data_IF_785819435333
#
_entry.id   IF_785819435333
#
_cell.length_a   1.000
_cell.length_b   1.000
_cell.length_c   1.000
_cell.angle_alpha   90.00
_cell.angle_beta   90.00
_cell.angle_gamma   90.00
#
_symmetry.space_group_name_H-M   'P 1'
#
loop_
_entity.id
_entity.type
_entity.pdbx_description
1 polymer ?
#
# COMPACT_ATOMS: atom_id res chain seq x y z
N UNK A 1 -24.83 1.70 -81.49
CA UNK A 1 -24.48 2.57 -81.24
C UNK A 1 -23.76 3.84 -81.86
N UNK A 2 -24.15 2.87 -83.35
CA UNK A 2 -23.47 4.41 -84.21
C UNK A 2 -25.10 4.94 -84.57
N UNK A 3 -26.66 4.80 -84.37
CA UNK A 3 -27.24 5.60 -84.51
C UNK A 3 -27.07 6.89 -83.51
N UNK A 4 -26.60 6.65 -82.38
CA UNK A 4 -26.84 7.95 -80.82
C UNK A 4 -25.81 8.63 -81.54
N UNK A 5 -24.17 8.23 -81.71
CA UNK A 5 -23.28 9.24 -82.20
C UNK A 5 -23.42 10.10 -83.14
N UNK A 6 -24.13 9.57 -84.18
CA UNK A 6 -25.04 10.41 -85.35
C UNK A 6 -25.63 11.09 -84.90
N UNK A 7 -26.67 11.20 -83.96
CA UNK A 7 -27.76 12.29 -83.41
C UNK A 7 -26.94 13.36 -82.48
N UNK A 8 -26.00 13.04 -81.44
CA UNK A 8 -25.24 13.62 -80.82
C UNK A 8 -24.25 14.50 -81.74
N UNK A 9 -23.87 13.74 -82.48
CA UNK A 9 -23.21 14.78 -83.67
C UNK A 9 -23.95 15.89 -84.18
N UNK A 10 -24.68 15.44 -84.48
CA UNK A 10 -25.93 16.54 -85.35
C UNK A 10 -26.32 17.63 -84.06
N UNK A 11 -27.02 17.69 -83.24
CA UNK A 11 -27.13 17.88 -82.20
C UNK A 11 -26.22 19.23 -81.48
N UNK A 12 -24.66 18.78 -81.73
CA UNK A 12 -23.62 19.26 -81.13
C UNK A 12 -23.38 20.70 -82.51
N UNK A 13 -23.79 20.33 -83.23
CA UNK A 13 -23.71 21.56 -84.28
C UNK A 13 -24.89 22.16 -84.43
N UNK A 14 -25.55 22.59 -83.92
CA UNK A 14 -26.73 23.46 -84.00
C UNK A 14 -26.35 24.99 -83.00
N UNK A 15 -26.76 26.18 -84.02
CA UNK A 15 -26.27 27.61 -83.34
C UNK A 15 -27.47 27.77 -81.94
N UNK A 16 -27.06 28.71 -81.05
CA UNK A 16 -27.93 29.23 -80.52
C UNK A 16 -27.69 30.32 -80.31
N UNK A 17 -29.06 31.53 -80.45
CA UNK A 17 -28.93 32.92 -80.69
C UNK A 17 -29.39 32.91 -79.58
N UNK A 18 -28.67 33.71 -78.75
CA UNK A 18 -28.80 34.13 -76.88
C UNK A 18 -28.85 35.59 -77.68
N UNK A 19 -30.10 36.34 -77.21
CA UNK A 19 -30.44 38.22 -77.58
C UNK A 19 -30.43 38.26 -76.06
N UNK A 20 -29.48 39.45 -75.46
CA UNK A 20 -29.53 39.98 -74.50
C UNK A 20 -30.12 41.14 -74.86
N UNK A 21 -30.87 42.04 -73.83
CA UNK A 21 -31.61 43.19 -74.04
C UNK A 21 -31.38 43.95 -72.51
N UNK A 22 -30.65 44.69 -72.23
CA UNK A 22 -30.52 45.90 -70.95
C UNK A 22 -31.28 46.56 -71.12
N UNK A 23 -31.49 47.32 -69.99
CA UNK A 23 -33.00 47.82 -69.40
C UNK A 23 -32.92 49.63 -70.18
N UNK A 24 -31.57 49.84 -70.67
CA UNK A 24 -31.47 51.02 -71.32
C UNK A 24 -29.90 50.44 -72.37
N UNK A 25 -29.74 50.92 -73.70
CA UNK A 25 -28.79 50.59 -74.42
C UNK A 25 -29.18 49.84 -75.53
N UNK A 26 -28.63 49.16 -76.37
CA UNK A 26 -28.75 48.61 -78.06
C UNK A 26 -28.50 47.07 -77.34
N UNK A 27 -29.54 46.24 -77.93
CA UNK A 27 -29.40 44.99 -77.58
C UNK A 27 -28.07 43.94 -78.74
N UNK A 28 -27.52 43.10 -77.69
CA UNK A 28 -26.39 42.34 -78.34
C UNK A 28 -27.29 40.77 -79.06
N UNK A 29 -26.91 40.37 -79.98
CA UNK A 29 -26.95 38.97 -80.60
C UNK A 29 -25.15 38.31 -80.11
N UNK A 30 -25.66 37.03 -79.32
CA UNK A 30 -24.23 36.31 -79.43
C UNK A 30 -24.57 34.79 -79.98
N UNK A 31 -24.25 34.91 -80.84
CA UNK A 31 -24.17 33.55 -81.81
C UNK A 31 -23.55 32.04 -80.77
N UNK A 32 -24.30 31.28 -80.67
CA UNK A 32 -23.02 30.18 -80.05
C UNK A 32 -23.42 28.98 -80.27
N UNK A 33 -22.06 27.86 -80.49
CA UNK A 33 -22.56 26.55 -80.27
C UNK A 33 -23.08 25.89 -79.47
N UNK A 34 -24.45 24.69 -79.87
CA UNK A 34 -24.25 23.90 -78.33
C UNK A 34 -23.12 23.20 -77.40
N UNK A 35 -22.13 22.90 -78.37
CA UNK A 35 -20.96 22.49 -78.06
C UNK A 35 -19.78 23.14 -76.86
N UNK A 36 -20.13 24.61 -77.47
CA UNK A 36 -19.61 25.77 -76.41
C UNK A 36 -19.74 25.70 -75.10
N UNK A 37 -21.14 25.73 -75.27
CA UNK A 37 -22.02 26.21 -73.60
C UNK A 37 -22.09 24.99 -72.87
N UNK A 38 -22.41 23.42 -73.57
CA UNK A 38 -21.99 22.06 -72.73
C UNK A 38 -20.26 21.99 -72.66
N UNK A 39 -19.45 22.48 -73.25
CA UNK A 39 -17.87 22.55 -72.51
C UNK A 39 -18.23 23.49 -71.55
N UNK A 40 -18.70 24.81 -71.64
CA UNK A 40 -18.79 25.99 -70.01
C UNK A 40 -19.43 24.91 -68.88
N UNK A 41 -20.58 24.07 -69.23
CA UNK A 41 -21.02 23.87 -67.96
C UNK A 41 -20.34 22.49 -67.31
N UNK A 42 -19.38 22.02 -68.20
CA UNK A 42 -18.28 20.86 -67.96
C UNK A 42 -17.48 21.48 -67.11
N UNK A 43 -16.46 22.50 -67.72
CA UNK A 43 -15.83 23.32 -66.93
C UNK A 43 -16.01 24.07 -65.25
N UNK A 44 -17.71 24.56 -65.16
CA UNK A 44 -18.10 24.93 -64.17
C UNK A 44 -18.15 23.93 -63.47
N UNK A 45 -19.08 22.83 -63.74
CA UNK A 45 -18.71 21.65 -62.90
C UNK A 45 -17.58 21.35 -62.35
N UNK A 46 -16.84 20.65 -63.59
CA UNK A 46 -15.07 20.59 -62.75
C UNK A 46 -14.43 21.60 -61.64
N UNK A 47 -15.03 22.88 -61.89
CA UNK A 47 -14.28 23.75 -60.66
C UNK A 47 -14.68 23.69 -59.34
N UNK A 48 -16.61 23.42 -59.63
CA UNK A 48 -17.20 23.39 -58.46
C UNK A 48 -16.84 22.40 -57.72
N UNK A 49 -16.83 21.03 -58.44
CA UNK A 49 -16.11 19.97 -57.61
C UNK A 49 -14.89 20.19 -57.25
N UNK A 50 -13.77 20.80 -58.13
CA UNK A 50 -12.24 21.23 -57.65
C UNK A 50 -12.46 22.09 -56.12
N UNK A 51 -13.33 22.88 -56.15
CA UNK A 51 -13.53 23.89 -55.23
C UNK A 51 -14.15 23.58 -53.86
N UNK A 52 -15.25 22.35 -53.89
CA UNK A 52 -15.47 21.51 -52.72
C UNK A 52 -14.69 20.73 -52.26
N UNK A 53 -14.05 19.60 -52.99
CA UNK A 53 -12.93 18.98 -52.83
C UNK A 53 -12.02 20.08 -52.19
N UNK A 54 -11.31 21.07 -52.04
CA UNK A 54 -10.75 21.79 -51.40
C UNK A 54 -11.18 22.36 -50.14
N UNK A 55 -12.23 22.83 -50.06
CA UNK A 55 -13.00 22.81 -48.75
C UNK A 55 -13.11 21.63 -47.88
N UNK A 56 -13.70 20.29 -48.36
CA UNK A 56 -13.43 19.77 -47.76
C UNK A 56 -12.30 18.71 -47.22
N UNK A 57 -10.99 18.96 -47.92
CA UNK A 57 -9.75 18.88 -47.56
C UNK A 57 -9.22 19.96 -46.55
N UNK A 58 -9.33 20.91 -46.81
CA UNK A 58 -8.95 22.01 -45.20
C UNK A 58 -9.97 21.99 -44.55
N UNK A 59 -11.19 21.65 -44.49
CA UNK A 59 -11.69 21.03 -43.37
C UNK A 59 -11.54 20.04 -42.08
N UNK A 60 -11.06 18.68 -42.91
CA UNK A 60 -10.67 17.75 -42.73
C UNK A 60 -9.27 18.20 -42.50
N UNK A 61 -8.86 18.63 -42.94
CA UNK A 61 -7.01 19.12 -42.30
C UNK A 61 -6.88 20.16 -40.93
N UNK A 62 -7.92 20.82 -40.65
CA UNK A 62 -8.19 21.66 -39.58
C UNK A 62 -8.80 20.70 -38.49
N UNK A 63 -9.81 20.47 -38.76
CA UNK A 63 -10.12 18.65 -37.88
C UNK A 63 -9.41 18.34 -36.78
N UNK A 64 -8.89 17.56 -37.93
CA UNK A 64 -7.36 16.84 -37.46
C UNK A 64 -6.16 17.18 -36.68
N UNK A 65 -6.13 18.74 -37.00
CA UNK A 65 -5.20 19.48 -36.54
C UNK A 65 -5.70 19.91 -34.93
N UNK A 66 -6.85 20.47 -34.90
CA UNK A 66 -7.74 20.30 -33.78
C UNK A 66 -7.49 19.09 -32.34
N UNK A 67 -7.76 17.78 -33.41
CA UNK A 67 -7.60 16.60 -32.42
C UNK A 67 -6.29 16.53 -32.29
N UNK A 68 -5.49 16.57 -32.80
CA UNK A 68 -3.41 16.32 -32.48
C UNK A 68 -3.46 17.57 -31.34
N UNK A 69 -4.25 18.90 -31.11
CA UNK A 69 -3.78 19.70 -30.26
C UNK A 69 -4.40 19.63 -29.08
N UNK A 70 -5.80 18.73 -29.15
CA UNK A 70 -6.20 18.67 -27.74
C UNK A 70 -5.55 16.98 -27.41
N UNK A 71 -5.23 16.13 -28.13
CA UNK A 71 -4.21 14.76 -27.56
C UNK A 71 -3.07 15.67 -26.92
N UNK A 72 -2.41 16.27 -27.33
CA UNK A 72 -1.10 16.87 -26.75
C UNK A 72 -1.83 17.47 -25.19
N UNK A 73 -2.85 18.19 -25.30
CA UNK A 73 -2.84 18.70 -23.82
C UNK A 73 -3.38 17.51 -23.22
N UNK A 74 -4.18 16.53 -23.49
CA UNK A 74 -4.08 15.69 -23.27
C UNK A 74 -3.12 14.75 -22.47
N UNK A 75 -2.06 14.39 -23.19
CA UNK A 75 -1.07 13.53 -22.82
C UNK A 75 -0.28 14.39 -21.62
N UNK A 76 -0.31 16.05 -22.03
CA UNK A 76 0.76 17.01 -21.14
C UNK A 76 0.12 16.89 -19.53
N UNK A 77 -1.11 16.69 -19.21
CA UNK A 77 -2.11 16.58 -18.48
C UNK A 77 -1.62 14.95 -17.14
N UNK A 78 -1.97 14.18 -18.29
CA UNK A 78 -1.55 12.57 -17.65
C UNK A 78 0.22 13.01 -17.11
N UNK A 79 0.85 13.15 -17.78
CA UNK A 79 2.50 13.45 -17.79
C UNK A 79 2.50 14.44 -16.34
N UNK A 80 1.98 15.49 -16.33
CA UNK A 80 2.24 15.99 -14.76
C UNK A 80 1.47 15.90 -13.85
N UNK A 81 0.28 14.47 -14.38
CA UNK A 81 -0.09 13.96 -12.76
C UNK A 81 0.33 12.67 -12.78
N UNK A 82 1.51 12.15 -13.77
CA UNK A 82 2.11 10.94 -13.14
C UNK A 82 3.54 11.56 -12.51
N UNK A 83 3.96 12.76 -12.63
CA UNK A 83 5.01 13.69 -11.90
C UNK A 83 4.51 13.52 -10.07
N UNK A 84 3.48 14.14 -10.23
CA UNK A 84 3.25 14.17 -8.93
C UNK A 84 2.75 12.96 -8.53
N UNK A 85 2.16 11.69 -8.96
CA UNK A 85 2.34 10.49 -8.51
C UNK A 85 4.04 10.09 -7.56
N UNK A 86 4.85 10.48 -8.62
CA UNK A 86 6.38 10.22 -8.89
C UNK A 86 6.53 10.61 -7.69
N UNK A 87 6.89 12.07 -7.24
CA UNK A 87 6.36 12.74 -5.88
C UNK A 87 6.17 12.50 -4.57
N UNK A 88 5.31 11.86 -4.72
CA UNK A 88 4.00 11.36 -3.60
C UNK A 88 5.05 9.99 -3.12
N UNK A 89 5.20 9.66 -4.44
CA UNK A 89 6.13 7.60 -4.57
C UNK A 89 7.44 8.02 -3.29
N UNK A 90 8.67 9.16 -3.38
CA UNK A 90 9.65 9.65 -3.09
C UNK A 90 9.47 10.26 -1.53
N UNK A 91 8.31 10.70 -1.73
CA UNK A 91 7.36 11.35 0.14
C UNK A 91 7.57 9.73 0.80
N UNK A 92 6.90 9.02 -0.02
CA UNK A 92 6.62 8.00 0.84
C UNK A 92 8.10 7.01 1.43
N UNK A 93 8.98 7.34 0.39
CA UNK A 93 10.32 6.40 0.90
C UNK A 93 11.22 6.46 1.52
N UNK A 94 11.02 8.49 2.03
CA UNK A 94 11.48 8.94 3.30
C UNK A 94 10.73 9.08 4.40
N UNK A 95 9.72 8.91 4.28
CA UNK A 95 8.80 8.96 5.41
C UNK A 95 8.84 6.98 6.07
N UNK A 96 9.20 5.89 4.87
CA UNK A 96 9.13 4.80 5.51
C UNK A 96 10.19 4.12 6.18
N UNK A 97 11.72 5.15 5.82
CA UNK A 97 13.08 5.53 6.15
C UNK A 97 13.27 6.09 7.74
N UNK A 98 12.08 7.52 7.64
CA UNK A 98 12.18 7.65 9.13
C UNK A 98 11.36 6.76 10.16
N UNK A 99 10.42 6.09 9.44
CA UNK A 99 9.65 4.94 10.53
C UNK A 99 10.20 4.30 10.94
N UNK A 100 11.20 3.69 9.97
CA UNK A 100 11.99 2.39 10.31
C UNK A 100 13.46 2.60 11.77
N UNK A 101 13.92 3.98 11.22
CA UNK A 101 14.79 4.38 12.14
C UNK A 101 13.88 5.01 13.43
N UNK A 102 12.41 5.58 13.76
CA UNK A 102 11.95 5.41 15.16
C UNK A 102 11.29 4.39 15.73
N UNK A 103 11.26 3.15 15.28
CA UNK A 103 11.18 1.65 15.10
C UNK A 103 12.34 1.03 15.55
N UNK A 104 13.22 1.58 15.72
CA UNK A 104 14.61 0.65 15.68
C UNK A 104 14.76 -0.66 15.26
N UNK A 105 13.91 -0.39 13.72
CA UNK A 105 14.15 -1.75 12.90
C UNK A 105 15.82 -2.00 12.27
N UNK A 106 16.23 -3.20 12.52
CA UNK A 106 17.31 -4.06 12.25
C UNK A 106 17.03 -3.48 10.63
N UNK A 107 18.40 -2.58 9.88
CA UNK A 107 18.22 -2.61 8.35
C UNK A 107 17.62 -4.04 8.00
N UNK A 108 16.40 -4.42 7.52
CA UNK A 108 16.13 -5.55 7.13
C UNK A 108 16.84 -6.54 6.37
N UNK A 109 16.91 -7.87 6.70
CA UNK A 109 16.84 -8.82 5.83
C UNK A 109 16.28 -9.11 5.02
N UNK A 110 14.81 -8.28 4.56
CA UNK A 110 13.69 -8.19 3.46
C UNK A 110 14.30 -7.10 2.86
N UNK A 111 15.15 -6.16 3.70
CA UNK A 111 15.67 -4.97 2.73
C UNK A 111 16.58 -4.79 1.80
N UNK A 112 16.17 -5.58 0.49
CA UNK A 112 16.99 -5.24 -0.52
C UNK A 112 16.13 -3.66 -0.88
N UNK A 113 16.65 -2.42 -0.10
CA UNK A 113 17.13 -1.84 -0.74
C UNK A 113 18.14 -1.95 -2.01
N UNK A 114 17.93 -2.08 -3.09
CA UNK A 114 18.46 -1.98 -4.21
C UNK A 114 19.93 -1.44 -3.41
N UNK A 115 20.81 -2.50 -3.55
CA UNK A 115 22.39 -2.07 -3.37
C UNK A 115 21.84 -1.13 -4.34
N UNK A 116 22.34 0.52 -4.89
CA UNK A 116 22.30 1.57 -5.68
C UNK A 116 20.42 2.14 -5.81
N UNK A 117 20.10 2.50 -4.56
CA UNK A 117 18.37 2.95 -4.61
C UNK A 117 18.50 4.14 -4.98
N UNK A 118 19.65 5.06 -4.52
CA UNK A 118 20.22 6.29 -5.00
C UNK A 118 20.77 6.33 -7.02
N UNK A 119 21.36 5.38 -7.16
CA UNK A 119 21.46 4.95 -8.55
C UNK A 119 20.28 4.35 -9.44
N UNK A 120 19.50 3.72 -8.93
CA UNK A 120 17.95 3.46 -9.64
C UNK A 120 17.16 5.04 -9.54
N UNK A 121 17.20 5.61 -8.10
CA UNK A 121 16.39 6.62 -8.54
C UNK A 121 16.93 7.80 -9.47
N UNK A 122 18.07 7.68 -9.62
CA UNK A 122 18.98 8.93 -10.06
C UNK A 122 18.78 8.15 -12.09
N UNK A 123 18.37 7.51 -12.32
CA UNK A 123 17.94 6.80 -13.63
C UNK A 123 17.03 6.84 -13.56
N UNK A 124 15.63 6.88 -12.95
CA UNK A 124 14.57 7.30 -12.53
C UNK A 124 14.39 8.73 -13.00
N UNK A 125 14.94 9.43 -12.36
CA UNK A 125 14.63 11.12 -12.41
C UNK A 125 15.32 11.45 -13.44
N UNK A 126 16.29 10.94 -14.24
CA UNK A 126 16.82 10.89 -15.52
C UNK A 126 15.99 10.74 -16.33
N UNK A 127 15.08 9.45 -16.66
CA UNK A 127 14.01 9.40 -17.69
C UNK A 127 12.83 9.74 -16.79
N UNK A 128 12.49 10.64 -16.05
CA UNK A 128 11.16 11.45 -16.20
C UNK A 128 11.80 12.48 -16.69
N UNK A 129 12.81 13.37 -16.44
CA UNK A 129 12.91 14.42 -16.86
C UNK A 129 13.70 14.47 -18.69
N UNK A 130 13.68 13.37 -19.11
CA UNK A 130 14.09 13.50 -20.18
C UNK A 130 12.70 13.19 -21.39
N UNK A 131 11.29 12.50 -20.02
CA UNK A 131 10.41 12.73 -20.98
C UNK A 131 9.76 13.32 -20.76
N UNK A 132 9.75 14.21 -19.89
CA UNK A 132 8.72 15.53 -19.99
C UNK A 132 9.64 16.70 -20.39
N UNK A 133 10.84 17.19 -20.39
CA UNK A 133 11.60 17.85 -21.85
C UNK A 133 11.58 17.83 -23.35
N UNK A 134 10.91 16.74 -23.43
CA UNK A 134 10.81 15.76 -25.25
C UNK A 134 9.44 16.82 -25.29
N UNK A 135 9.52 17.04 -26.55
CA UNK A 135 8.66 17.79 -27.10
C UNK A 135 7.56 16.60 -27.35
N UNK A 136 6.04 16.75 -27.22
CA UNK A 136 5.13 15.92 -27.45
C UNK A 136 5.18 14.84 -28.93
N UNK A 137 5.71 15.82 -30.00
CA UNK A 137 6.09 15.40 -31.31
C UNK A 137 7.03 14.22 -31.01
N UNK A 138 7.45 14.15 -30.68
CA UNK A 138 9.57 13.38 -30.87
C UNK A 138 9.15 11.95 -29.50
N UNK A 139 7.51 12.19 -28.72
CA UNK A 139 7.94 11.13 -27.87
C UNK A 139 7.28 9.60 -28.09
N UNK A 140 8.33 9.10 -27.81
CA UNK A 140 7.72 7.62 -28.60
C UNK A 140 6.87 7.24 -27.22
N UNK A 141 6.10 5.91 -28.02
CA UNK A 141 5.26 5.34 -26.62
C UNK A 141 5.77 4.46 -26.09
N UNK A 142 6.57 3.96 -26.25
CA UNK A 142 7.67 2.92 -25.71
C UNK A 142 8.28 3.65 -24.21
N UNK A 143 8.98 5.15 -24.31
CA UNK A 143 9.71 5.46 -23.22
C UNK A 143 8.08 6.01 -22.16
N UNK A 144 7.30 6.23 -22.41
CA UNK A 144 6.12 6.69 -21.74
C UNK A 144 5.04 5.46 -20.94
N UNK A 145 5.50 3.48 -21.81
CA UNK A 145 5.46 2.47 -20.99
C UNK A 145 6.34 2.69 -20.24
N UNK A 146 7.73 2.18 -20.22
CA UNK A 146 8.44 1.93 -19.92
C UNK A 146 8.47 2.69 -18.43
N UNK A 147 8.24 4.06 -17.92
CA UNK A 147 7.94 5.27 -17.14
C UNK A 147 7.13 4.85 -16.22
N UNK A 148 5.49 3.94 -16.62
CA UNK A 148 4.59 3.98 -16.19
C UNK A 148 4.78 2.90 -15.32
N UNK A 149 5.42 1.81 -16.47
CA UNK A 149 6.18 0.49 -15.45
C UNK A 149 7.44 0.88 -14.38
N UNK A 150 8.33 1.77 -14.32
CA UNK A 150 8.89 1.93 -13.26
C UNK A 150 8.16 2.64 -12.26
N UNK A 151 6.60 3.39 -12.49
CA UNK A 151 6.52 4.09 -11.36
C UNK A 151 5.34 2.80 -10.96
N UNK A 152 4.85 1.86 -11.58
CA UNK A 152 4.36 0.66 -10.56
C UNK A 152 4.95 0.02 -10.10
N UNK A 153 6.08 -0.32 -10.46
CA UNK A 153 7.19 -1.54 -9.87
C UNK A 153 7.67 -0.38 -8.62
N UNK A 154 7.90 1.02 -8.65
CA UNK A 154 8.22 1.81 -7.86
C UNK A 154 6.68 1.50 -6.51
N UNK A 155 5.42 1.79 -7.29
CA UNK A 155 4.53 1.89 -5.72
C UNK A 155 4.49 0.31 -5.56
N UNK A 156 4.41 -0.74 -6.18
CA UNK A 156 4.80 -1.96 -5.36
C UNK A 156 5.46 -2.29 -4.30
N UNK A 157 6.89 -1.64 -4.71
CA UNK A 157 8.05 -1.91 -3.84
C UNK A 157 7.76 -1.32 -2.18
N UNK A 158 7.13 0.03 -2.64
CA UNK A 158 6.60 0.56 -1.50
C UNK A 158 5.90 0.17 -0.44
N UNK A 159 4.82 -0.18 -1.19
CA UNK A 159 3.42 -0.80 -0.47
C UNK A 159 4.11 -1.94 0.19
N UNK A 160 4.86 -2.78 -0.15
CA UNK A 160 5.48 -3.97 0.48
C UNK A 160 6.29 -3.41 1.77
N UNK A 161 7.42 -2.94 1.93
CA UNK A 161 7.85 -2.10 2.71
C UNK A 161 7.32 -1.17 3.57
N UNK A 162 5.78 -0.95 3.56
CA UNK A 162 4.81 -0.19 4.53
C UNK A 162 3.90 -1.86 5.03
N UNK A 163 3.60 -2.66 4.72
CA UNK A 163 3.37 -3.76 5.18
C UNK A 163 4.30 -4.83 6.10
N UNK A 164 5.65 -4.77 5.62
CA UNK A 164 6.68 -5.16 6.74
C UNK A 164 6.61 -3.78 7.92
N UNK A 165 6.58 -2.78 7.81
CA UNK A 165 6.46 -1.70 8.93
C UNK A 165 5.57 -2.11 10.13
N UNK A 166 4.18 -2.49 9.35
CA UNK A 166 2.99 -2.49 9.78
C UNK A 166 3.15 -4.25 10.91
N UNK A 167 3.40 -4.93 10.17
CA UNK A 167 4.14 -6.48 10.77
C UNK A 167 4.77 -6.14 11.66
N UNK A 168 6.29 -5.21 11.75
CA UNK A 168 7.23 -5.17 12.31
C UNK A 168 6.18 -4.72 14.01
N UNK A 169 5.68 -3.34 13.90
CA UNK A 169 5.01 -2.65 14.79
C UNK A 169 4.11 -3.56 15.45
N UNK A 170 3.05 -4.42 14.88
CA UNK A 170 2.21 -5.31 15.18
C UNK A 170 3.38 -6.08 16.15
N UNK A 171 3.86 -6.85 15.56
CA UNK A 171 4.43 -8.53 16.44
C UNK A 171 5.40 -7.36 17.35
N UNK A 172 6.07 -6.60 17.72
CA UNK A 172 6.71 -5.45 18.20
C UNK A 172 6.00 -5.02 19.56
N UNK A 173 4.91 -4.58 19.21
CA UNK A 173 3.91 -4.19 20.41
C UNK A 173 3.35 -5.44 20.84
N UNK A 174 2.78 -6.86 19.91
CA UNK A 174 2.25 -7.92 20.81
C UNK A 174 3.41 -8.39 21.84
N UNK A 175 4.47 -8.70 21.11
CA UNK A 175 5.78 -9.26 22.42
C UNK A 175 6.34 -8.30 23.39
N UNK A 176 5.99 -7.31 23.53
CA UNK A 176 6.05 -6.01 24.85
C UNK A 176 5.05 -6.33 25.54
N UNK A 177 3.68 -6.60 24.83
CA UNK A 177 2.55 -7.04 25.76
C UNK A 177 2.63 -7.94 26.62
N UNK A 178 3.46 -9.11 25.71
CA UNK A 178 3.78 -10.91 26.24
C UNK A 178 4.70 -10.92 26.69
N UNK A 179 5.90 -9.61 27.34
CA UNK A 179 6.85 -10.10 28.12
C UNK A 179 5.95 -9.39 29.46
N UNK A 180 6.47 -10.56 30.84
CA UNK A 180 6.02 -10.31 31.93
C UNK A 180 6.92 -9.28 32.86
N UNK A 181 6.42 -7.90 32.49
CA UNK A 181 7.54 -6.47 32.70
C UNK A 181 6.80 -5.88 33.91
N UNK A 182 6.19 -6.88 34.82
CA UNK A 182 5.85 -6.22 35.98
C UNK A 182 5.70 -7.13 37.18
N UNK A 183 6.00 -6.65 38.50
CA UNK A 183 5.81 -7.51 39.56
C UNK A 183 4.63 -8.01 39.77
N UNK A 184 4.03 -8.92 40.48
CA UNK A 184 2.84 -9.74 40.31
C UNK A 184 2.44 -9.32 41.56
N UNK A 185 2.96 -9.32 42.46
CA UNK A 185 2.55 -8.93 44.22
C UNK A 185 3.62 -7.49 44.62
N UNK A 186 3.13 -6.26 45.35
CA UNK A 186 4.00 -5.41 45.84
C UNK A 186 4.52 -6.04 47.52
N UNK A 187 4.75 -7.09 47.58
CA UNK A 187 5.78 -7.70 48.77
C UNK A 187 7.02 -7.81 48.76
N UNK A 188 7.48 -8.03 49.84
CA UNK A 188 9.02 -8.27 49.56
C UNK A 188 9.57 -9.64 49.07
N UNK A 189 10.44 -9.78 48.02
CA UNK A 189 11.34 -11.16 47.86
C UNK A 189 11.98 -11.71 48.87
N UNK A 190 11.24 -13.02 49.52
CA UNK A 190 11.67 -13.85 50.39
C UNK A 190 12.48 -14.61 50.02
N UNK A 191 12.46 -15.42 48.27
CA UNK A 191 13.28 -16.09 47.91
C UNK A 191 13.42 -16.35 46.39
N UNK A 192 14.68 -16.27 46.14
CA UNK A 192 15.17 -15.99 44.31
C UNK A 192 15.66 -17.44 43.89
N UNK A 193 15.27 -17.13 42.52
CA UNK A 193 15.43 -17.73 41.69
C UNK A 193 16.90 -19.29 41.77
N UNK A 194 16.86 -20.40 41.57
CA UNK A 194 17.80 -21.30 41.66
C UNK A 194 18.00 -21.96 42.77
N UNK A 195 19.33 -22.63 42.65
CA UNK A 195 19.80 -23.64 44.01
C UNK A 195 19.33 -22.89 45.21
N UNK A 196 18.91 -23.38 45.93
CA UNK A 196 18.38 -22.98 47.48
C UNK A 196 18.82 -24.72 48.55
N UNK A 197 19.03 -24.41 49.48
CA UNK A 197 18.83 -25.05 50.68
C UNK A 197 16.92 -25.60 50.77
N UNK A 198 16.59 -27.22 50.64
CA UNK A 198 15.14 -27.24 50.75
C UNK A 198 14.50 -26.71 52.07
N UNK A 199 13.31 -25.67 51.97
CA UNK A 199 12.86 -25.24 53.04
C UNK A 199 11.86 -26.34 53.88
N UNK A 200 12.04 -27.48 53.74
CA UNK A 200 11.50 -28.52 54.26
C UNK A 200 12.32 -28.92 55.22
N UNK A 201 13.97 -28.50 55.60
CA UNK A 201 14.94 -29.10 56.36
C UNK A 201 15.79 -30.03 55.55
N UNK A 202 15.32 -30.76 54.59
CA UNK A 202 16.56 -31.52 53.72
C UNK A 202 17.41 -31.82 53.41
N UNK A 203 18.84 -31.75 54.13
CA UNK A 203 20.37 -31.11 53.42
C UNK A 203 20.55 -31.22 52.22
N UNK A 204 19.38 -30.87 51.14
CA UNK A 204 19.35 -31.66 49.77
C UNK A 204 19.63 -29.80 48.76
N UNK A 205 19.97 -29.31 48.10
CA UNK A 205 19.66 -28.40 47.19
C UNK A 205 19.19 -28.79 45.96
N UNK A 206 17.81 -28.21 46.41
CA UNK A 206 16.55 -27.98 45.32
C UNK A 206 16.60 -27.10 44.59
N UNK A 207 16.52 -27.18 42.94
CA UNK A 207 16.40 -25.84 42.37
C UNK A 207 14.98 -25.13 42.24
N UNK A 208 15.06 -23.88 42.28
CA UNK A 208 13.64 -22.71 42.64
C UNK A 208 13.25 -22.66 41.47
N UNK A 209 12.52 -22.69 40.55
CA UNK A 209 12.03 -22.68 39.39
C UNK A 209 11.59 -21.06 39.53
N UNK A 210 11.24 -20.60 40.20
CA UNK A 210 10.62 -19.17 40.75
C UNK A 210 10.95 -18.09 41.55
N UNK A 211 10.58 -17.60 42.00
CA UNK A 211 10.85 -16.53 43.24
C UNK A 211 9.89 -16.09 43.69
N UNK A 212 9.75 -16.17 45.46
CA UNK A 212 8.56 -16.05 46.11
C UNK A 212 8.50 -14.74 46.66
N UNK A 213 7.53 -14.39 46.79
CA UNK A 213 6.57 -12.78 47.55
C UNK A 213 5.89 -13.42 48.80
N UNK A 214 6.90 -12.90 50.28
CA UNK A 214 6.13 -12.99 51.35
C UNK A 214 5.97 -11.82 51.68
N UNK A 215 3.76 -12.10 51.72
CA UNK A 215 3.47 -11.29 52.23
C UNK A 215 2.28 -11.48 53.34
N UNK A 216 0.81 -10.46 53.20
CA UNK A 216 0.13 -11.16 54.06
C UNK A 216 -1.03 -11.76 53.49
N UNK A 217 -2.03 -12.87 54.04
CA UNK A 217 -3.27 -13.35 53.06
C UNK A 217 -3.64 -11.94 52.91
N UNK A 218 -4.71 -12.56 51.95
CA UNK A 218 -5.15 -11.92 50.63
C UNK A 218 -4.87 -10.82 50.30
N UNK A 219 -3.50 -10.05 49.85
CA UNK A 219 -2.63 -9.21 49.72
C UNK A 219 -3.13 -10.10 48.00
N UNK A 220 -3.52 -8.80 46.84
CA UNK A 220 -3.54 -8.58 45.78
C UNK A 220 -2.67 -9.16 44.88
N UNK A 221 -2.74 -10.17 43.50
CA UNK A 221 -2.09 -10.59 42.94
C UNK A 221 -2.55 -10.35 41.56
N UNK A 222 -1.50 -10.00 40.92
CA UNK A 222 -1.72 -9.19 39.33
C UNK A 222 -1.31 -9.81 38.43
N UNK A 223 -1.99 -10.03 36.92
CA UNK A 223 -0.86 -11.03 36.09
C UNK A 223 0.14 -9.73 35.42
N UNK A 224 1.25 -10.76 34.84
CA UNK A 224 2.32 -9.40 34.88
C UNK A 224 2.66 -9.18 33.52
N UNK A 225 1.77 -9.95 32.44
CA UNK A 225 1.64 -9.48 30.87
C UNK A 225 0.23 -9.67 30.24
N UNK A 226 -0.21 -9.69 28.89
CA UNK A 226 -1.21 -9.58 28.49
C UNK A 226 -1.31 -11.01 28.11
N UNK A 227 -2.39 -11.79 28.13
CA UNK A 227 -2.63 -13.05 28.15
C UNK A 227 -3.81 -13.74 28.93
N UNK A 228 -3.47 -15.69 27.92
CA UNK A 228 -4.88 -16.24 28.10
C UNK A 228 -4.91 -16.81 29.49
N UNK A 229 -5.99 -17.65 29.95
CA UNK A 229 -5.83 -18.53 31.50
C UNK A 229 -5.57 -19.72 30.84
N UNK A 230 -4.13 -20.18 31.14
CA UNK A 230 -4.91 -21.82 30.35
C UNK A 230 -4.81 -22.69 31.55
N UNK A 231 -4.82 -22.57 32.76
CA UNK A 231 -5.34 -23.31 34.30
C UNK A 231 -5.74 -22.34 35.14
N UNK A 232 -6.61 -22.13 35.78
CA UNK A 232 -7.00 -21.75 37.15
C UNK A 232 -7.43 -22.33 38.14
N UNK A 233 -6.73 -23.13 39.36
CA UNK A 233 -7.16 -24.40 40.06
C UNK A 233 -6.40 -24.86 40.97
N UNK A 234 -6.88 -26.52 41.39
CA UNK A 234 -5.67 -27.04 42.10
C UNK A 234 -5.09 -27.46 41.52
N UNK A 235 -3.32 -27.60 41.68
CA UNK A 235 -2.61 -28.09 41.38
C UNK A 235 -1.79 -28.81 42.49
N UNK A 236 -1.07 -30.26 42.41
CA UNK A 236 -0.39 -31.04 43.35
C UNK A 236 0.88 -29.84 43.76
N UNK A 237 1.30 -30.04 44.95
CA UNK A 237 2.00 -29.21 45.05
C UNK A 237 1.99 -27.74 45.38
N UNK A 238 1.33 -27.04 44.37
CA UNK A 238 1.20 -25.78 43.93
C UNK A 238 0.16 -25.22 44.99
N UNK A 239 -0.70 -25.80 45.01
CA UNK A 239 -1.85 -25.84 45.65
C UNK A 239 -3.17 -25.34 44.46
N UNK A 240 -4.00 -23.70 44.96
CA UNK A 240 -4.49 -23.39 43.72
C UNK A 240 -3.47 -22.57 42.86
N UNK A 241 -3.73 -22.69 42.19
CA UNK A 241 -2.30 -21.45 41.10
C UNK A 241 -3.31 -21.54 39.97
N UNK A 242 -2.43 -20.52 38.70
CA UNK A 242 -2.84 -19.88 38.02
C UNK A 242 -1.78 -19.98 37.04
N UNK A 243 -1.83 -20.42 35.97
CA UNK A 243 -1.02 -20.61 34.33
C UNK A 243 -1.53 -19.70 33.50
N UNK A 244 -1.03 -18.75 32.93
CA UNK A 244 -0.87 -17.92 31.78
C UNK A 244 -0.35 -18.29 30.89
N UNK A 245 -0.61 -18.32 29.76
CA UNK A 245 0.04 -17.60 28.34
C UNK A 245 -0.07 -16.73 27.86
N UNK A 246 1.01 -15.99 27.47
CA UNK A 246 1.15 -15.14 27.28
C UNK A 246 1.78 -14.55 25.44
N UNK A 247 1.60 -15.95 24.57
CA UNK A 247 2.19 -15.69 23.45
C UNK A 247 3.51 -15.83 23.15
N UNK A 248 4.01 -15.54 22.46
CA UNK A 248 5.64 -15.31 21.73
C UNK A 248 6.23 -16.53 22.70
N UNK A 249 6.24 -17.54 23.00
CA UNK A 249 6.50 -18.35 23.97
C UNK A 249 6.88 -18.51 25.67
N UNK A 250 6.18 -17.40 25.94
CA UNK A 250 5.95 -16.94 27.36
C UNK A 250 4.87 -17.29 28.56
N UNK A 251 5.15 -17.50 29.08
CA UNK A 251 4.08 -18.11 30.24
C UNK A 251 4.54 -17.57 31.58
N UNK A 252 3.48 -17.62 32.72
CA UNK A 252 3.82 -17.26 33.67
C UNK A 252 3.01 -18.41 35.15
N UNK A 253 3.29 -18.56 35.85
CA UNK A 253 2.75 -19.96 37.00
C UNK A 253 2.37 -18.61 38.05
N UNK A 254 1.12 -18.93 39.00
CA UNK A 254 0.80 -18.26 40.30
C UNK A 254 1.02 -19.12 40.87
N UNK A 255 1.37 -19.54 42.47
CA UNK A 255 1.16 -20.66 43.22
C UNK A 255 0.88 -20.01 44.59
N UNK A 256 0.37 -21.38 45.62
CA UNK A 256 -0.01 -21.10 46.87
C UNK A 256 -1.07 -20.24 47.04
N UNK A 257 -1.63 -19.62 45.86
CA UNK A 257 -2.98 -18.86 46.12
C UNK A 257 -4.08 -19.12 46.95
N UNK A 258 -4.82 -17.87 47.16
CA UNK A 258 -6.51 -18.21 47.61
C UNK A 258 -7.02 -17.09 46.99
N UNK A 259 -8.51 -17.41 46.44
CA UNK A 259 -9.43 -16.16 46.00
C UNK A 259 -9.02 -16.30 44.69
N UNK A 260 -9.03 -17.00 44.08
CA UNK A 260 -9.11 -16.78 42.03
C UNK A 260 -10.04 -16.48 41.84
N UNK A 261 -9.67 -15.24 41.03
CA UNK A 261 -11.11 -14.80 40.44
C UNK A 261 -11.33 -14.50 39.07
N UNK A 262 -10.06 -15.64 38.20
CA UNK A 262 -10.00 -15.64 36.78
C UNK A 262 -10.79 -17.20 36.71
N UNK A 263 -10.99 -17.80 35.37
CA UNK A 263 -10.78 -19.30 34.89
C UNK A 263 -10.27 -19.47 34.10
N UNK A 264 -9.79 -20.59 33.53
CA UNK A 264 -9.41 -21.10 32.08
C UNK A 264 -10.18 -20.60 31.08
N UNK A 265 -9.48 -20.01 30.34
CA UNK A 265 -10.10 -19.66 28.90
C UNK A 265 -10.31 -18.02 28.59
N UNK A 266 -10.51 -16.93 30.24
CA UNK A 266 -10.33 -15.77 30.23
C UNK A 266 -9.17 -15.17 29.95
N UNK A 267 -9.21 -13.83 29.03
CA UNK A 267 -7.92 -12.85 28.40
C UNK A 267 -8.09 -11.76 29.65
N UNK A 268 -6.90 -11.88 29.82
CA UNK A 268 -6.75 -10.52 31.16
C UNK A 268 -5.29 -9.75 30.09
N UNK A 269 -5.28 -8.68 31.30
CA UNK A 269 -4.44 -7.89 30.92
C UNK A 269 -3.14 -7.71 32.01
N UNK A 270 -2.27 -7.12 31.30
CA UNK A 270 -0.92 -6.99 32.37
C UNK A 270 -1.58 -5.75 33.24
N UNK A 271 -1.33 -6.14 34.62
CA UNK A 271 -2.04 -5.70 36.04
C UNK A 271 -3.64 -6.00 36.42
N UNK A 272 -4.14 -7.07 35.77
CA UNK A 272 -5.80 -7.19 35.88
C UNK A 272 -5.57 -8.03 37.34
N UNK A 273 -6.11 -7.74 38.53
CA UNK A 273 -5.73 -8.78 39.58
C UNK A 273 -6.68 -10.39 39.23
N UNK A 274 -5.81 -11.45 39.38
CA UNK A 274 -6.21 -12.59 38.96
C UNK A 274 -6.68 -13.95 40.41
N UNK A 275 -5.35 -13.43 41.31
CA UNK A 275 -6.07 -13.86 42.77
C UNK A 275 -5.97 -12.96 43.67
N UNK A 276 -6.08 -13.86 45.14
CA UNK A 276 -5.05 -13.07 46.30
C UNK A 276 -3.90 -14.08 47.01
N UNK A 277 -2.79 -13.80 47.77
CA UNK A 277 -2.30 -14.31 48.12
C UNK A 277 -2.47 -15.01 49.27
N UNK A 278 -1.82 -16.35 49.56
CA UNK A 278 -2.61 -17.22 50.76
C UNK A 278 -1.69 -18.95 51.06
N UNK A 279 -1.79 -19.60 51.38
CA UNK A 279 -0.97 -20.72 51.66
C UNK A 279 -1.91 -22.00 51.51
N UNK A 280 -1.79 -21.99 50.57
CA UNK A 280 -2.47 -23.56 49.97
C UNK A 280 -1.30 -24.43 49.52
N UNK A 281 -1.44 -25.86 49.53
CA UNK A 281 -0.38 -26.82 48.78
C UNK A 281 0.77 -27.02 49.66
N UNK A 282 1.78 -27.20 48.93
CA UNK A 282 2.81 -27.59 49.91
C UNK A 282 3.53 -25.85 50.30
N UNK A 283 2.82 -25.26 51.39
CA UNK A 283 3.45 -23.89 51.39
C UNK A 283 3.96 -23.97 53.17
N UNK A 284 5.01 -23.35 53.20
CA UNK A 284 5.54 -22.97 54.86
C UNK A 284 4.62 -22.28 55.47
N UNK A 285 3.93 -20.90 55.15
CA UNK A 285 3.44 -19.47 55.02
C UNK A 285 3.08 -18.73 54.34
N UNK A 286 2.43 -17.45 54.38
CA UNK A 286 1.77 -17.17 53.54
C UNK A 286 2.50 -16.42 52.38
N UNK A 287 2.84 -16.70 51.12
CA UNK A 287 3.68 -16.02 50.23
C UNK A 287 3.37 -16.68 48.93
N UNK A 288 3.81 -15.85 47.78
CA UNK A 288 3.41 -16.70 45.98
C UNK A 288 4.44 -17.28 46.16
N UNK A 289 4.25 -17.99 45.17
CA UNK A 289 5.04 -18.34 44.14
C UNK A 289 4.89 -18.17 42.81
N UNK A 290 5.86 -17.48 42.01
CA UNK A 290 5.80 -16.57 41.25
C UNK A 290 6.73 -17.73 39.87
N UNK A 291 6.68 -17.85 39.15
CA UNK A 291 7.55 -18.77 37.55
C UNK A 291 7.42 -17.86 36.42
N UNK A 292 8.36 -17.61 35.97
CA UNK A 292 8.26 -17.34 34.26
C UNK A 292 8.77 -18.17 33.68
N UNK A 293 8.84 -17.80 32.33
CA UNK A 293 8.96 -19.82 31.39
C UNK A 293 9.04 -19.05 30.11
N UNK A 294 9.95 -19.17 29.46
CA UNK A 294 10.42 -18.65 28.20
C UNK A 294 10.75 -20.06 27.30
N UNK A 295 9.97 -20.04 25.99
CA UNK A 295 10.09 -21.40 25.61
C UNK A 295 10.12 -22.74 25.81
N UNK A 296 9.53 -22.76 27.24
CA UNK A 296 9.18 -24.24 27.97
C UNK A 296 10.29 -24.27 28.89
N UNK A 297 11.09 -23.09 29.15
CA UNK A 297 12.02 -23.35 29.83
C UNK A 297 11.58 -21.96 31.19
N UNK A 298 11.99 -22.52 32.38
CA UNK A 298 11.68 -21.67 33.45
C UNK A 298 12.96 -20.87 33.41
N UNK A 299 13.25 -19.53 33.47
CA UNK A 299 13.81 -18.10 33.63
C UNK A 299 13.65 -17.88 34.65
N UNK A 300 14.67 -16.67 35.60
CA UNK A 300 14.44 -15.96 36.69
C UNK A 300 13.97 -14.69 36.75
N UNK A 301 12.92 -14.71 36.83
CA UNK A 301 11.62 -13.65 37.19
C UNK A 301 12.18 -12.08 37.29
N UNK A 302 13.52 -12.14 37.80
CA UNK A 302 13.60 -11.03 38.20
C UNK A 302 14.61 -10.12 37.11
N UNK A 303 14.65 -10.95 36.31
CA UNK A 303 15.45 -10.41 35.08
C UNK A 303 13.78 -9.21 33.99
N UNK A 304 12.95 -9.41 34.42
CA UNK A 304 11.94 -8.71 33.84
C UNK A 304 10.95 -7.68 34.70
N UNK A 305 10.80 -7.72 35.80
CA UNK A 305 10.59 -6.50 36.60
C UNK A 305 11.60 -5.49 36.65
N UNK A 306 11.05 -4.42 35.55
CA UNK A 306 11.13 -2.79 35.73
C UNK A 306 11.06 -1.82 36.69
#
# INVERSE_FOLDING_TARGET
>A
MGNFINTFASALGERIDILIMPRKGASTKLKLRRLTLWALIVVWLLLTGAGILFFVRGYDYNMIKAENNLMRMKLKLIADELERGRKYLDLTHTTDTQMRQMLGMPGGKFVNLPKGWEEAKAQQDARAKKLFETDLKDMQTEDFEHYVDDLEDSAKTQLASFQEIAWYFANKKEGLNSTPSIRPSSAPISSGYGYRLDPVGRRTSKKHNGVDFAGKPDSPIVVTADGVVRHAGWVPSFGQAILVDHGFGYSTLYAHTTGITVKSGDVVKRGDKIATMGSSGNSTGTHLHYEVWKDGQAVNPRNYFK
#
